data_IF_404465262321
#
_entry.id   IF_404465262321
#
_cell.length_a   1.000
_cell.length_b   1.000
_cell.length_c   1.000
_cell.angle_alpha   90.00
_cell.angle_beta   90.00
_cell.angle_gamma   90.00
#
_symmetry.space_group_name_H-M   'P 1'
#
loop_
_entity.id
_entity.type
_entity.pdbx_description
1 polymer ?
#
# COMPACT_ATOMS: atom_id res chain seq x y z
N UNK A 1 2.48 28.47 -8.96
CA UNK A 1 3.77 27.43 -9.57
C UNK A 1 3.42 26.30 -8.66
N UNK A 2 2.58 25.41 -8.91
CA UNK A 2 2.26 24.48 -8.08
C UNK A 2 3.20 23.50 -8.23
N UNK A 3 4.07 23.34 -6.89
CA UNK A 3 5.68 22.73 -6.95
C UNK A 3 5.34 21.53 -6.08
N UNK A 4 4.11 20.73 -5.93
CA UNK A 4 3.71 19.32 -5.74
C UNK A 4 3.02 18.19 -6.72
N UNK A 5 4.06 17.94 -7.10
CA UNK A 5 4.94 16.35 -7.82
C UNK A 5 4.41 15.79 -6.99
N UNK A 6 3.23 14.76 -6.70
CA UNK A 6 3.08 13.79 -6.29
C UNK A 6 4.16 12.67 -6.78
N UNK A 7 5.11 11.89 -5.74
CA UNK A 7 5.79 10.97 -6.09
C UNK A 7 4.94 10.30 -7.48
N UNK A 8 6.19 9.45 -8.47
CA UNK A 8 5.96 9.04 -9.67
C UNK A 8 5.47 7.69 -8.90
N UNK A 9 4.35 6.66 -9.44
CA UNK A 9 4.13 5.32 -9.27
C UNK A 9 5.40 4.60 -8.74
N UNK A 10 6.15 4.74 -9.50
CA UNK A 10 7.67 4.14 -10.15
C UNK A 10 8.40 4.62 -8.75
N UNK A 11 8.52 5.74 -8.50
CA UNK A 11 8.81 6.33 -6.77
C UNK A 11 8.44 5.64 -5.61
N UNK A 12 7.05 6.06 -5.60
CA UNK A 12 6.61 4.83 -4.26
C UNK A 12 6.19 3.38 -4.10
N UNK A 13 6.66 2.70 -5.44
CA UNK A 13 7.13 1.67 -5.15
C UNK A 13 8.52 1.33 -4.34
N UNK A 14 9.31 1.72 -5.25
CA UNK A 14 10.55 1.81 -4.49
C UNK A 14 11.42 2.49 -3.30
N UNK A 15 10.24 3.70 -3.14
CA UNK A 15 10.30 4.29 -1.67
C UNK A 15 9.86 3.05 -0.46
N UNK A 16 8.64 2.53 -0.68
CA UNK A 16 7.73 1.62 -0.17
C UNK A 16 9.18 0.09 0.36
N UNK A 17 9.49 -0.38 -0.60
CA UNK A 17 10.38 -1.08 -0.48
C UNK A 17 11.65 -1.04 0.24
N UNK A 18 12.08 0.55 -0.14
CA UNK A 18 13.31 0.60 0.47
C UNK A 18 13.03 0.95 2.19
N UNK A 19 11.74 1.62 2.48
CA UNK A 19 11.34 1.37 3.70
C UNK A 19 11.30 -0.02 4.60
N UNK A 20 10.84 -1.08 4.08
CA UNK A 20 10.91 -2.22 4.52
C UNK A 20 12.30 -2.42 4.53
N UNK A 21 13.47 -2.76 3.55
CA UNK A 21 14.75 -2.89 3.79
C UNK A 21 15.11 -2.34 5.21
N UNK A 22 15.03 -0.80 5.07
CA UNK A 22 15.38 0.52 6.27
C UNK A 22 15.11 -0.21 8.13
N UNK A 23 13.33 -0.76 7.89
CA UNK A 23 12.66 -0.46 9.35
C UNK A 23 12.74 -1.85 9.55
N UNK A 24 12.52 -2.94 8.20
CA UNK A 24 12.17 -4.52 8.54
C UNK A 24 13.23 -5.47 8.46
N UNK A 25 14.60 -4.89 7.73
CA UNK A 25 15.62 -5.71 7.43
C UNK A 25 14.98 -6.78 6.25
N UNK A 26 13.67 -6.26 5.10
CA UNK A 26 13.76 -7.40 4.28
C UNK A 26 14.41 -7.28 3.28
N UNK A 27 15.36 -8.43 2.69
CA UNK A 27 15.91 -8.63 1.80
C UNK A 27 15.06 -8.60 0.46
N UNK A 28 16.16 -7.81 -0.44
CA UNK A 28 15.55 -8.76 -1.96
C UNK A 28 15.27 -9.79 -2.54
N UNK A 29 15.94 -10.71 -2.13
CA UNK A 29 15.74 -11.84 -2.39
C UNK A 29 14.52 -12.39 -1.67
N UNK A 30 14.10 -12.04 -0.64
CA UNK A 30 13.06 -13.01 -0.01
C UNK A 30 11.76 -12.18 -0.72
N UNK A 31 11.61 -10.91 -0.88
CA UNK A 31 10.40 -9.99 -1.89
C UNK A 31 10.58 -10.48 -3.52
N UNK A 32 11.79 -10.92 -4.07
CA UNK A 32 11.65 -11.30 -5.26
C UNK A 32 10.96 -12.84 -5.51
N UNK A 33 11.40 -13.30 -4.24
CA UNK A 33 10.46 -15.08 -4.16
C UNK A 33 8.79 -14.48 -3.89
N UNK A 34 8.44 -13.52 -2.85
CA UNK A 34 6.71 -13.55 -2.76
C UNK A 34 6.67 -12.90 -3.86
N UNK A 35 7.42 -11.33 -5.28
CA UNK A 35 7.03 -11.03 -6.31
C UNK A 35 6.22 -11.86 -6.73
N UNK A 36 7.49 -13.03 -7.13
CA UNK A 36 7.37 -14.21 -8.25
C UNK A 36 6.27 -14.86 -8.04
N UNK A 37 5.83 -15.35 -6.70
CA UNK A 37 5.13 -16.00 -6.57
C UNK A 37 3.23 -15.58 -7.13
N UNK A 38 3.22 -13.57 -6.32
CA UNK A 38 2.39 -13.27 -6.65
C UNK A 38 1.88 -12.65 -8.03
N UNK A 39 3.29 -12.85 -8.80
CA UNK A 39 2.58 -12.48 -10.47
C UNK A 39 2.15 -14.20 -10.95
N UNK A 40 2.64 -14.84 -10.38
CA UNK A 40 1.89 -16.24 -10.66
C UNK A 40 0.73 -15.94 -10.93
N UNK A 41 0.02 -15.99 -9.69
CA UNK A 41 -1.55 -15.52 -8.90
C UNK A 41 -2.03 -14.73 -9.25
N UNK A 42 -1.63 -13.38 -9.54
CA UNK A 42 -2.62 -12.63 -10.55
C UNK A 42 -2.25 -11.83 -11.36
N UNK A 43 -1.59 -11.89 -12.16
CA UNK A 43 -1.28 -12.10 -13.54
C UNK A 43 -0.71 -13.21 -14.35
N UNK A 44 -1.44 -14.64 -14.21
CA UNK A 44 -1.03 -15.45 -15.24
C UNK A 44 -0.97 -15.25 -16.72
N UNK A 45 -1.57 -14.41 -17.32
CA UNK A 45 -1.57 -14.34 -18.79
C UNK A 45 -0.21 -13.49 -19.55
N UNK A 46 1.04 -12.65 -18.31
CA UNK A 46 1.82 -12.13 -18.26
C UNK A 46 2.89 -12.74 -17.66
N UNK A 47 2.44 -13.98 -17.13
CA UNK A 47 3.69 -14.53 -16.09
C UNK A 47 3.79 -15.98 -17.00
N UNK A 48 3.37 -16.53 -17.98
CA UNK A 48 3.57 -17.50 -19.05
C UNK A 48 4.73 -17.90 -19.39
N UNK A 49 5.66 -16.72 -19.36
CA UNK A 49 6.84 -16.77 -19.86
C UNK A 49 7.77 -16.57 -19.09
N UNK A 50 7.72 -16.44 -17.60
CA UNK A 50 8.21 -16.24 -16.42
C UNK A 50 8.35 -17.45 -15.95
N UNK A 51 9.86 -17.56 -15.04
CA UNK A 51 10.43 -18.50 -14.37
C UNK A 51 9.35 -18.36 -13.23
N UNK A 52 8.91 -19.90 -12.61
CA UNK A 52 7.85 -19.89 -11.36
C UNK A 52 8.63 -20.70 -10.66
N UNK A 53 9.29 -19.64 -9.78
CA UNK A 53 10.46 -20.19 -8.75
C UNK A 53 10.17 -21.06 -7.78
N UNK A 54 8.42 -20.74 -7.78
CA UNK A 54 7.81 -22.10 -6.98
C UNK A 54 7.82 -23.63 -7.19
N UNK A 55 7.80 -23.74 -8.35
CA UNK A 55 7.77 -24.68 -9.20
C UNK A 55 9.17 -25.57 -9.60
N UNK A 56 10.57 -24.76 -8.77
CA UNK A 56 11.91 -25.12 -9.46
C UNK A 56 11.69 -26.56 -8.65
N UNK A 57 12.37 -27.61 -9.52
CA UNK A 57 12.48 -29.03 -8.80
C UNK A 57 14.31 -29.22 -7.74
N UNK A 58 13.98 -27.69 -6.90
CA UNK A 58 15.79 -28.37 -6.42
C UNK A 58 16.31 -27.01 -6.41
N UNK A 59 18.04 -26.66 -5.76
CA UNK A 59 18.72 -26.70 -5.63
C UNK A 59 19.94 -26.71 -6.65
N UNK A 60 19.75 -26.79 -8.29
CA UNK A 60 20.59 -27.07 -8.88
C UNK A 60 21.20 -25.93 -9.68
N UNK A 61 22.10 -25.95 -11.11
CA UNK A 61 22.86 -25.00 -11.39
C UNK A 61 21.72 -23.80 -11.78
N UNK A 62 21.03 -24.31 -13.16
CA UNK A 62 19.70 -24.02 -13.64
C UNK A 62 19.03 -23.34 -12.66
N UNK A 63 18.28 -23.83 -11.81
CA UNK A 63 17.03 -23.56 -11.36
C UNK A 63 17.78 -21.95 -10.28
N UNK A 64 19.40 -22.34 -9.97
CA UNK A 64 20.41 -20.72 -9.17
C UNK A 64 20.02 -19.44 -10.54
N UNK A 65 20.53 -20.03 -11.61
CA UNK A 65 20.60 -19.03 -13.06
C UNK A 65 19.28 -18.29 -12.56
N UNK A 66 18.24 -19.16 -12.71
CA UNK A 66 17.00 -18.78 -12.59
C UNK A 66 16.42 -17.51 -11.99
N UNK A 67 16.58 -18.29 -10.66
CA UNK A 67 16.39 -17.25 -9.52
C UNK A 67 17.18 -15.92 -9.25
N UNK A 68 18.44 -15.81 -9.38
CA UNK A 68 19.56 -15.02 -9.85
C UNK A 68 18.98 -13.75 -10.93
N UNK A 69 18.44 -14.97 -12.06
CA UNK A 69 17.60 -13.97 -13.47
C UNK A 69 16.52 -12.74 -12.74
N UNK A 70 15.80 -13.80 -12.44
CA UNK A 70 14.71 -13.23 -11.91
C UNK A 70 15.08 -12.17 -10.17
N UNK A 71 15.67 -12.41 -9.39
CA UNK A 71 16.38 -11.39 -8.49
C UNK A 71 16.80 -9.88 -8.77
N UNK A 72 18.01 -9.90 -10.39
CA UNK A 72 18.09 -9.10 -11.12
C UNK A 72 17.31 -8.18 -11.81
N UNK A 73 16.51 -8.84 -12.33
CA UNK A 73 14.72 -8.07 -12.33
C UNK A 73 14.59 -6.95 -11.60
N UNK A 74 13.76 -7.45 -10.53
CA UNK A 74 13.85 -7.08 -9.21
C UNK A 74 14.39 -6.06 -8.57
N UNK A 75 15.60 -6.42 -8.57
CA UNK A 75 16.87 -5.30 -8.32
C UNK A 75 16.68 -4.11 -9.32
N UNK A 76 16.77 -4.12 -10.60
CA UNK A 76 16.64 -2.93 -11.38
C UNK A 76 15.22 -2.42 -11.17
N UNK A 77 13.95 -2.82 -11.10
CA UNK A 77 12.87 -1.97 -10.97
C UNK A 77 13.08 -1.60 -8.94
N UNK A 78 13.51 -1.67 -8.32
CA UNK A 78 13.85 -1.17 -7.04
C UNK A 78 14.84 -0.15 -7.07
N UNK A 79 16.12 -0.38 -7.85
CA UNK A 79 16.83 0.78 -8.39
C UNK A 79 16.37 1.71 -9.49
N UNK A 80 15.50 1.58 -9.70
CA UNK A 80 15.00 2.47 -10.81
C UNK A 80 15.51 2.82 -11.78
N UNK A 81 16.85 1.51 -12.29
CA UNK A 81 17.89 1.07 -13.16
C UNK A 81 16.25 0.85 -14.57
N UNK A 82 14.99 0.05 -14.55
CA UNK A 82 14.58 0.09 -15.75
C UNK A 82 12.82 0.88 -14.91
N UNK A 83 11.99 1.11 -15.91
CA UNK A 83 10.99 1.64 -15.63
C UNK A 83 9.87 0.20 -14.92
N UNK A 84 9.13 0.04 -13.83
CA UNK A 84 8.02 -1.19 -13.50
C UNK A 84 7.27 -1.03 -14.62
N UNK A 85 6.56 -2.44 -15.43
CA UNK A 85 5.78 -2.49 -16.51
C UNK A 85 4.30 -2.30 -15.12
N UNK A 86 3.36 -1.65 -16.23
CA UNK A 86 2.44 -1.26 -14.99
C UNK A 86 1.35 -2.26 -14.81
N UNK A 87 1.56 -3.51 -15.19
CA UNK A 87 0.99 -4.90 -15.23
C UNK A 87 1.32 -5.55 -14.13
N UNK A 88 2.47 -5.28 -13.65
CA UNK A 88 3.21 -5.66 -12.52
C UNK A 88 2.60 -4.71 -11.06
N UNK A 89 2.38 -3.46 -10.76
CA UNK A 89 2.16 -2.61 -10.10
C UNK A 89 1.24 -3.23 -8.89
N UNK A 90 0.26 -4.43 -9.25
CA UNK A 90 -1.05 -4.88 -8.03
C UNK A 90 0.25 -6.29 -7.86
N UNK A 91 0.67 -7.09 -8.07
CA UNK A 91 1.57 -8.17 -7.66
C UNK A 91 2.85 -7.19 -6.72
N UNK A 92 3.07 -6.18 -7.24
CA UNK A 92 4.33 -5.13 -6.44
C UNK A 92 3.75 -5.05 -5.00
N UNK A 93 2.92 -4.05 -5.42
CA UNK A 93 2.53 -3.39 -3.38
C UNK A 93 1.75 -4.64 -3.14
N UNK A 94 1.18 -5.91 -3.68
CA UNK A 94 0.44 -7.02 -2.54
C UNK A 94 2.03 -7.76 -2.07
N UNK A 95 3.23 -7.58 -2.81
CA UNK A 95 4.41 -8.05 -2.37
C UNK A 95 4.75 -7.50 -0.75
N UNK A 96 4.45 -5.78 -1.00
CA UNK A 96 4.95 -5.02 -0.13
C UNK A 96 3.97 -5.40 1.16
N UNK A 97 2.84 -5.12 1.18
CA UNK A 97 1.89 -5.77 1.97
C UNK A 97 2.35 -6.84 2.72
N UNK A 98 2.77 -8.05 1.92
CA UNK A 98 2.87 -9.44 3.06
C UNK A 98 4.30 -9.47 3.42
N UNK A 99 4.95 -8.16 3.16
CA UNK A 99 6.43 -7.83 4.25
C UNK A 99 6.05 -6.89 5.31
N UNK A 100 4.61 -6.24 5.19
CA UNK A 100 3.87 -5.32 6.46
C UNK A 100 4.17 -4.13 5.81
N UNK A 101 4.22 -3.17 4.64
CA UNK A 101 4.18 -2.07 4.15
C UNK A 101 2.70 -2.23 4.65
N UNK A 102 2.34 -0.78 4.71
CA UNK A 102 0.52 -0.64 5.00
C UNK A 102 0.21 0.80 4.12
N UNK A 103 1.46 1.44 3.44
CA UNK A 103 1.44 2.76 3.55
C UNK A 103 1.27 3.26 1.48
N UNK A 104 2.07 2.11 1.11
CA UNK A 104 1.75 2.68 -0.80
C UNK A 104 0.75 2.27 -1.04
N UNK A 105 0.05 1.41 -0.71
CA UNK A 105 -1.46 1.22 -1.76
C UNK A 105 -2.01 2.60 -1.20
N UNK A 106 -2.31 2.82 0.28
CA UNK A 106 -3.00 4.15 0.10
C UNK A 106 -2.81 5.20 -0.51
N UNK A 107 -1.27 5.43 -0.07
CA UNK A 107 -0.60 6.17 -1.27
C UNK A 107 -1.07 6.62 -2.63
N UNK A 108 -0.97 5.27 -3.71
CA UNK A 108 -1.24 4.45 -4.94
C UNK A 108 -2.64 4.96 -5.44
N UNK A 109 -3.79 4.81 -4.55
CA UNK A 109 -4.84 5.29 -4.19
C UNK A 109 -5.29 6.64 -4.36
N UNK A 110 -4.56 7.40 -3.39
CA UNK A 110 -4.94 8.91 -3.56
C UNK A 110 -4.17 9.79 -4.72
N UNK A 111 -3.25 8.73 -5.66
CA UNK A 111 -2.78 9.60 -6.77
C UNK A 111 -3.60 9.09 -7.86
N UNK A 112 -4.63 7.99 -7.90
CA UNK A 112 -5.29 7.80 -8.37
C UNK A 112 -6.76 8.70 -8.29
N UNK A 113 -6.74 9.56 -7.06
CA UNK A 113 -8.08 10.04 -6.81
C UNK A 113 -9.07 9.55 -5.98
N UNK A 114 -8.39 8.49 -5.25
CA UNK A 114 -9.21 7.51 -4.91
C UNK A 114 -8.77 7.55 -3.07
N UNK A 115 -9.91 7.28 -2.49
CA UNK A 115 -9.47 7.48 -0.60
C UNK A 115 -9.12 5.84 -0.54
N UNK A 116 -7.59 5.90 -0.20
CA UNK A 116 -7.14 4.19 0.27
C UNK A 116 -7.75 3.61 1.57
N UNK A 117 -8.79 3.12 1.81
CA UNK A 117 -9.04 2.53 3.17
C UNK A 117 -8.77 1.41 3.29
N UNK A 118 -8.15 1.16 4.45
CA UNK A 118 -7.45 0.07 4.80
C UNK A 118 -8.91 -1.11 5.47
N UNK A 119 -8.51 -2.24 4.87
CA UNK A 119 -9.54 -3.87 4.71
C UNK A 119 -9.06 -4.03 6.16
N UNK A 120 -9.39 -4.26 6.82
CA UNK A 120 -9.57 -5.54 8.11
C UNK A 120 -8.44 -6.97 7.86
N UNK A 121 -7.66 -6.86 8.26
CA UNK A 121 -6.63 -8.23 7.74
C UNK A 121 -7.65 -9.79 8.13
N UNK A 122 -8.10 -10.75 7.44
CA UNK A 122 -9.01 -11.65 8.16
C UNK A 122 -8.21 -12.48 9.60
N UNK A 123 -8.26 -12.70 9.83
CA UNK A 123 -8.24 -12.90 11.40
C UNK A 123 -6.74 -11.88 12.19
N UNK A 124 -7.21 -10.95 12.01
CA UNK A 124 -6.70 -10.10 13.16
C UNK A 124 -7.20 -10.21 14.47
N UNK A 125 -6.45 -9.98 15.26
CA UNK A 125 -7.20 -10.40 16.90
C UNK A 125 -8.12 -8.68 17.41
N UNK A 126 -8.39 -9.04 18.90
CA UNK A 126 -9.27 -8.12 19.54
C UNK A 126 -7.86 -6.91 19.37
N UNK A 127 -7.08 -6.81 19.25
CA UNK A 127 -5.87 -6.03 19.08
C UNK A 127 -6.54 -4.45 18.09
N UNK A 128 -6.76 -5.39 16.92
CA UNK A 128 -7.15 -4.11 16.01
C UNK A 128 -8.20 -3.29 16.08
N UNK A 129 -9.24 -3.56 17.07
CA UNK A 129 -10.58 -2.74 17.03
C UNK A 129 -10.03 -1.41 17.62
N UNK A 130 -9.26 -1.66 18.66
CA UNK A 130 -8.31 -0.70 19.70
C UNK A 130 -7.56 0.25 18.73
N UNK A 131 -6.42 -0.32 17.71
CA UNK A 131 -6.23 0.17 16.85
C UNK A 131 -6.25 0.76 16.01
N UNK A 132 -7.99 0.37 15.54
CA UNK A 132 -8.89 1.09 14.60
C UNK A 132 -9.50 2.31 15.52
N UNK A 133 -9.55 1.96 16.63
CA UNK A 133 -10.28 3.26 17.69
C UNK A 133 -9.50 4.25 17.37
N UNK A 134 -8.15 3.49 17.92
CA UNK A 134 -6.64 4.87 18.39
C UNK A 134 -6.09 5.76 16.80
N UNK A 135 -6.45 4.89 15.89
CA UNK A 135 -6.17 5.77 14.53
C UNK A 135 -7.48 6.95 13.80
N UNK A 136 -8.74 6.40 14.55
CA UNK A 136 -9.72 7.54 14.44
C UNK A 136 -9.72 8.42 15.47
N UNK A 137 -9.16 8.31 16.39
CA UNK A 137 -8.47 9.51 17.43
C UNK A 137 -7.39 10.49 17.04
N UNK A 138 -6.28 9.97 16.61
CA UNK A 138 -5.35 10.17 15.75
C UNK A 138 -5.55 11.29 14.80
N UNK A 139 -6.27 10.58 13.56
CA UNK A 139 -6.63 11.08 12.45
C UNK A 139 -7.16 11.78 12.46
N UNK A 140 -8.57 12.44 13.71
CA UNK A 140 -9.46 13.38 13.45
C UNK A 140 -8.68 14.55 14.36
N UNK A 141 -7.73 14.11 15.69
CA UNK A 141 -6.49 14.99 16.15
C UNK A 141 -5.82 15.74 15.39
N UNK A 142 -5.68 15.42 14.17
CA UNK A 142 -4.44 15.69 13.34
C UNK A 142 -5.46 17.03 12.61
N UNK A 143 -6.72 16.52 11.98
CA UNK A 143 -7.50 17.00 11.31
C UNK A 143 -7.56 19.07 11.76
N UNK A 144 -8.34 18.59 13.80
CA UNK A 144 -8.65 19.73 14.76
C UNK A 144 -7.58 20.60 14.78
N UNK A 145 -5.77 20.18 14.17
CA UNK A 145 -4.97 20.43 14.81
C UNK A 145 -4.91 21.57 13.43
N UNK A 146 -4.74 21.22 12.35
CA UNK A 146 -4.67 22.56 11.23
C UNK A 146 -5.90 23.31 10.80
N UNK A 147 -6.82 22.27 11.16
CA UNK A 147 -8.01 23.38 10.67
C UNK A 147 -8.20 24.64 11.89
N UNK A 148 -7.90 24.17 13.26
CA UNK A 148 -8.08 25.42 14.44
C UNK A 148 -6.76 26.45 14.01
N UNK A 149 -5.91 26.51 13.32
CA UNK A 149 -4.92 26.94 12.54
C UNK A 149 -5.37 27.90 11.77
N UNK A 150 -6.60 27.13 10.75
CA UNK A 150 -7.30 27.72 10.03
C UNK A 150 -8.41 28.74 10.63
N UNK A 151 -8.53 28.76 11.38
CA UNK A 151 -10.15 29.47 12.31
C UNK A 151 -9.42 30.27 13.27
N UNK A 152 -7.72 30.77 13.59
CA UNK A 152 -7.49 31.80 14.16
C UNK A 152 -8.36 33.07 14.44
N UNK A 153 -8.82 33.36 13.44
CA UNK A 153 -9.31 34.32 12.92
C UNK A 153 -10.26 34.93 12.49
N UNK A 154 -11.35 33.62 13.11
CA UNK A 154 -12.96 33.00 13.23
C UNK A 154 -13.55 33.28 11.88
N UNK A 155 -12.87 33.36 10.44
CA UNK A 155 -13.02 33.45 9.42
C UNK A 155 -12.26 32.24 8.26
N UNK A 156 -13.15 30.99 8.07
CA UNK A 156 -12.07 30.36 6.59
C UNK A 156 -12.85 31.73 5.32
N UNK A 157 -11.45 31.61 4.59
CA UNK A 157 -11.37 32.49 3.50
C UNK A 157 -9.96 31.78 3.21
N UNK A 158 -9.83 33.28 1.42
CA UNK A 158 -8.47 32.26 1.12
C UNK A 158 -6.83 32.80 1.56
N UNK A 159 -7.29 33.42 2.87
CA UNK A 159 -5.84 33.68 4.12
C UNK A 159 -5.49 32.01 4.21
N UNK A 160 -6.76 31.05 4.40
CA UNK A 160 -5.84 30.19 4.93
C UNK A 160 -5.80 28.70 3.70
N UNK A 161 -5.27 29.34 2.86
CA UNK A 161 -4.56 28.55 1.87
C UNK A 161 -3.52 27.86 2.00
N UNK A 162 -2.34 28.44 2.66
CA UNK A 162 -1.22 27.71 2.88
C UNK A 162 -1.54 26.27 3.87
N UNK A 163 -3.05 26.56 4.72
CA UNK A 163 -2.93 25.26 5.02
C UNK A 163 -4.01 24.08 4.31
N UNK A 164 -4.48 24.50 3.16
CA UNK A 164 -5.80 23.81 2.53
C UNK A 164 -5.94 22.93 2.23
N UNK A 165 -4.24 22.36 1.57
CA UNK A 165 -4.20 21.10 1.18
C UNK A 165 -3.93 19.94 2.31
N UNK A 166 -3.26 20.73 3.37
CA UNK A 166 -2.61 19.64 4.25
C UNK A 166 -4.34 19.21 5.14
N UNK A 167 -5.41 19.88 5.29
CA UNK A 167 -6.10 19.87 5.67
C UNK A 167 -7.50 18.98 5.51
N UNK A 168 -7.14 19.03 4.05
CA UNK A 168 -7.57 18.10 3.07
C UNK A 168 -7.34 16.76 3.07
N UNK A 169 -6.01 16.76 3.18
CA UNK A 169 -5.26 15.27 3.24
C UNK A 169 -6.01 14.80 4.53
N UNK A 170 -5.45 15.48 5.93
CA UNK A 170 -6.17 15.11 7.04
C UNK A 170 -7.50 14.46 7.28
N UNK A 171 -8.17 15.85 6.84
CA UNK A 171 -10.06 14.97 6.70
C UNK A 171 -9.76 13.62 6.05
N UNK A 172 -9.19 13.31 4.43
CA UNK A 172 -9.76 12.17 4.35
C UNK A 172 -9.14 11.14 4.94
N UNK A 173 -7.54 11.16 5.59
CA UNK A 173 -7.39 10.57 6.46
C UNK A 173 -8.18 9.82 7.53
N UNK A 174 -8.92 10.99 8.32
CA UNK A 174 -9.74 11.07 8.89
C UNK A 174 -11.01 9.92 8.94
N UNK A 175 -11.40 10.28 7.73
CA UNK A 175 -12.47 9.51 7.02
C UNK A 175 -11.81 8.00 6.58
N UNK A 176 -11.02 7.81 6.06
CA UNK A 176 -10.54 6.53 5.70
C UNK A 176 -10.55 5.82 6.95
N UNK A 177 -9.81 6.56 8.17
CA UNK A 177 -9.64 5.77 9.21
C UNK A 177 -11.17 5.49 9.91
N UNK A 178 -12.16 6.48 9.68
CA UNK A 178 -13.70 5.77 10.39
C UNK A 178 -14.43 4.95 9.22
N UNK A 179 -13.79 4.45 8.15
CA UNK A 179 -14.62 3.99 7.27
C UNK A 179 -13.84 2.34 7.42
N UNK A 180 -12.37 2.34 8.25
CA UNK A 180 -12.06 1.40 8.48
C UNK A 180 -12.74 1.17 9.71
N UNK A 181 -13.05 1.52 10.91
CA UNK A 181 -13.52 0.82 11.94
C UNK A 181 -15.42 0.69 11.84
N UNK A 182 -15.94 1.69 10.65
CA UNK A 182 -17.31 0.90 10.37
C UNK A 182 -17.31 -0.03 9.50
N UNK A 183 -16.07 -0.33 8.54
CA UNK A 183 -16.00 -1.97 7.78
C UNK A 183 -15.91 -3.04 9.07
N UNK A 184 -14.87 -2.86 10.31
CA UNK A 184 -14.69 -3.70 11.17
C UNK A 184 -16.34 -3.96 12.21
N UNK A 185 -16.64 -2.93 12.73
CA UNK A 185 -17.92 -2.90 12.66
C UNK A 185 -19.01 -3.59 12.33
N UNK A 186 -19.36 -3.77 11.24
CA UNK A 186 -19.63 -4.68 9.93
C UNK A 186 -19.75 -5.67 9.94
N UNK A 187 -17.85 -6.11 10.07
CA UNK A 187 -17.90 -7.84 9.95
C UNK A 187 -18.13 -8.30 11.22
N UNK A 188 -17.70 -7.86 12.51
CA UNK A 188 -17.63 -8.22 13.58
C UNK A 188 -18.77 -8.34 14.58
N UNK A 189 -19.40 -6.95 14.13
CA UNK A 189 -20.80 -6.64 15.50
C UNK A 189 -21.91 -7.12 14.33
N UNK A 190 -22.18 -6.66 12.94
CA UNK A 190 -23.58 -6.64 12.76
C UNK A 190 -23.50 -8.24 11.85
N UNK A 191 -22.46 -8.70 11.28
CA UNK A 191 -22.44 -9.87 11.35
C UNK A 191 -22.51 -10.36 9.54
N UNK A 192 -22.45 -8.79 9.28
CA UNK A 192 -22.23 -8.44 7.39
C UNK A 192 -20.89 -8.37 7.21
N UNK A 193 -20.99 -9.74 5.90
CA UNK A 193 -19.79 -10.43 5.37
C UNK A 193 -19.91 -9.20 4.18
N UNK A 194 -18.70 -8.14 4.17
CA UNK A 194 -18.82 -7.07 3.24
C UNK A 194 -18.64 -7.90 1.32
N UNK A 195 -19.47 -7.20 0.95
CA UNK A 195 -19.98 -7.64 -0.25
C UNK A 195 -19.24 -7.62 -1.51
N UNK A 196 -18.25 -7.93 -1.43
CA UNK A 196 -16.89 -8.57 -2.82
C UNK A 196 -16.87 -10.62 -2.83
N UNK A 197 -17.79 -11.05 -3.20
CA UNK A 197 -17.84 -12.33 -4.08
C UNK A 197 -16.47 -12.04 -4.58
N UNK A 198 -15.79 -13.34 -3.68
CA UNK A 198 -14.44 -13.67 -5.14
C UNK A 198 -15.01 -14.13 -6.67
N UNK A 199 -14.67 -13.19 -7.44
CA UNK A 199 -14.27 -12.81 -8.50
C UNK A 199 -13.46 -14.33 -8.86
N UNK A 200 -13.57 -15.79 -8.82
CA UNK A 200 -13.27 -16.61 -9.45
C UNK A 200 -13.71 -18.00 -8.71
N UNK A 201 -14.78 -18.54 -9.09
CA UNK A 201 -14.43 -20.21 -9.75
C UNK A 201 -14.01 -20.06 -10.89
#
# INVERSE_FOLDING_TARGET
MSDNRHPSRDALLRDGFGQLREQRGVSLESFAFTLNALVHAMAPAKSDKMPNLSSLGGLNAESMRTIESWRKRCERWVDGGTELPAWLEEPFVTALEEHGDTDTRVQLARRHGFMGVRRPALGDAPACAFAALGSVGRETGDVMGVVSEMLQDGVLDERDRQYGEQALTDIDDAVAALMSMRALIQERVMGARPALRSVNQ
#
